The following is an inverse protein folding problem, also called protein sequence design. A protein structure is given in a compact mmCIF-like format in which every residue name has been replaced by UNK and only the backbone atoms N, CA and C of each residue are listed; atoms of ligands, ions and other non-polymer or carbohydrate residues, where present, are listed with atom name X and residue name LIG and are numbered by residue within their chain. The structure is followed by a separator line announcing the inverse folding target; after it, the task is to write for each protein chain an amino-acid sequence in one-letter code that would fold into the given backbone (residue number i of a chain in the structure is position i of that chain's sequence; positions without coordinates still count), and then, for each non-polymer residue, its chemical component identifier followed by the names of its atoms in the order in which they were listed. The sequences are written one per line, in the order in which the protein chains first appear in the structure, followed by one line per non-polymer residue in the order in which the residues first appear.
data_IF_534387849081
#
_entry.id   IF_534387849081
#
_cell.length_a   1.000
_cell.length_b   1.000
_cell.length_c   1.000
_cell.angle_alpha   90.00
_cell.angle_beta   90.00
_cell.angle_gamma   90.00
#
_symmetry.space_group_name_H-M   'P 1'
#
loop_
_entity.id
_entity.type
_entity.pdbx_description
1 polymer ?
#
# COMPACT_ATOMS: atom_id res chain seq x y z
N UNK A 1 36.80 -0.77 -53.71
CA UNK A 1 35.14 -0.53 -53.42
C UNK A 1 33.98 -0.59 -52.21
N UNK A 2 33.86 0.25 -51.29
CA UNK A 2 33.75 0.12 -50.44
C UNK A 2 32.04 0.89 -50.27
N UNK A 3 30.96 0.71 -49.76
CA UNK A 3 30.10 1.01 -48.85
C UNK A 3 28.72 0.17 -48.46
N UNK A 4 28.96 -0.36 -47.48
CA UNK A 4 27.32 -0.62 -46.86
C UNK A 4 26.99 0.63 -46.01
N UNK A 5 26.18 0.76 -46.69
CA UNK A 5 25.31 2.18 -46.41
C UNK A 5 24.42 2.27 -45.18
N UNK A 6 25.33 2.10 -43.98
CA UNK A 6 24.50 2.05 -42.54
C UNK A 6 23.68 3.54 -43.02
N UNK A 7 22.38 3.25 -42.76
CA UNK A 7 20.98 4.33 -42.42
C UNK A 7 21.46 4.33 -40.95
N UNK A 8 22.04 5.59 -40.73
CA UNK A 8 22.41 6.74 -39.50
C UNK A 8 20.89 7.00 -39.49
N UNK A 9 20.26 6.40 -38.77
CA UNK A 9 18.62 7.69 -38.12
C UNK A 9 19.29 8.77 -37.03
N UNK A 10 19.06 9.94 -37.66
CA UNK A 10 19.61 10.86 -36.86
C UNK A 10 19.07 11.16 -35.52
N UNK A 11 20.23 10.78 -34.66
CA UNK A 11 19.71 10.65 -33.31
C UNK A 11 19.48 12.36 -32.71
N UNK A 12 17.69 12.52 -32.47
CA UNK A 12 17.40 13.60 -32.27
C UNK A 12 18.01 13.83 -30.84
N UNK A 13 18.63 15.24 -30.35
CA UNK A 13 19.16 15.08 -29.11
C UNK A 13 17.70 15.04 -28.11
N UNK A 14 16.88 14.23 -27.91
CA UNK A 14 15.94 14.84 -27.13
C UNK A 14 16.58 15.37 -25.81
N UNK A 15 16.04 16.60 -25.30
CA UNK A 15 16.44 17.38 -24.19
C UNK A 15 15.94 16.46 -23.10
N UNK A 16 17.00 15.66 -22.18
CA UNK A 16 16.99 14.99 -21.33
C UNK A 16 16.21 16.59 -20.22
N UNK A 17 14.85 16.91 -20.22
CA UNK A 17 13.83 17.46 -19.48
C UNK A 17 13.55 15.87 -18.52
N UNK A 18 13.89 15.42 -17.20
CA UNK A 18 13.66 14.21 -16.69
C UNK A 18 11.94 13.84 -17.05
N UNK A 19 12.15 13.38 -17.69
CA UNK A 19 10.37 12.53 -18.36
C UNK A 19 10.36 11.77 -16.89
N UNK A 20 10.68 11.32 -15.81
CA UNK A 20 10.37 10.56 -15.11
C UNK A 20 10.17 11.78 -13.71
N UNK A 21 8.52 11.20 -14.06
CA UNK A 21 7.65 11.57 -11.96
C UNK A 21 8.82 11.62 -11.05
N UNK A 22 8.91 12.80 -10.34
CA UNK A 22 10.09 13.41 -9.70
C UNK A 22 9.95 12.51 -8.22
N UNK A 23 8.69 11.83 -7.91
CA UNK A 23 8.33 11.19 -7.15
C UNK A 23 8.58 9.50 -6.89
N UNK A 24 8.34 9.19 -8.43
CA UNK A 24 8.74 7.96 -8.71
C UNK A 24 10.90 7.53 -8.99
N UNK A 25 11.19 8.73 -9.44
CA UNK A 25 12.91 8.69 -9.37
C UNK A 25 13.52 8.77 -7.75
N UNK A 26 12.30 9.69 -6.79
CA UNK A 26 13.30 9.59 -5.56
C UNK A 26 13.27 8.10 -5.16
N UNK A 27 11.63 7.79 -5.45
CA UNK A 27 11.22 6.38 -4.67
C UNK A 27 12.61 5.40 -5.18
N UNK A 28 12.55 5.53 -6.48
CA UNK A 28 14.01 4.32 -6.98
C UNK A 28 15.13 4.47 -6.43
N UNK A 29 15.56 5.93 -6.35
CA UNK A 29 16.72 6.70 -5.41
C UNK A 29 16.94 5.89 -3.96
N UNK A 30 15.61 5.84 -3.49
CA UNK A 30 15.86 5.53 -2.14
C UNK A 30 16.11 3.74 -1.79
N UNK A 31 15.27 2.99 -3.29
CA UNK A 31 14.86 1.77 -2.91
C UNK A 31 16.86 0.94 -3.42
N UNK A 32 17.29 2.00 -4.29
CA UNK A 32 18.83 1.69 -4.65
C UNK A 32 19.28 1.65 -3.56
N UNK A 33 19.89 2.36 -2.92
CA UNK A 33 20.18 3.21 -1.36
C UNK A 33 20.07 1.49 -0.53
N UNK A 34 18.97 1.37 -0.17
CA UNK A 34 18.82 0.18 0.87
C UNK A 34 19.10 -0.94 0.32
N UNK A 35 19.21 -1.24 -1.00
CA UNK A 35 19.37 -2.53 -1.32
C UNK A 35 21.06 -3.02 -1.53
N UNK A 36 21.47 -1.80 -1.11
CA UNK A 36 23.08 -2.17 -1.15
C UNK A 36 23.16 -1.98 0.41
N UNK A 37 22.18 -2.26 1.47
CA UNK A 37 22.51 -2.66 3.11
C UNK A 37 22.53 -4.23 2.94
N UNK A 38 22.47 -5.01 2.14
CA UNK A 38 22.37 -6.70 2.06
C UNK A 38 20.92 -7.20 1.95
N UNK A 39 20.94 -8.71 2.01
CA UNK A 39 19.49 -9.22 2.24
C UNK A 39 18.47 -8.74 2.39
N UNK A 40 17.55 -8.87 1.94
CA UNK A 40 15.99 -8.82 3.12
C UNK A 40 15.99 -9.28 4.09
N UNK A 41 15.62 -9.33 5.16
CA UNK A 41 15.33 -9.96 6.50
C UNK A 41 13.98 -8.92 6.87
N UNK A 42 12.82 -10.42 7.17
CA UNK A 42 11.51 -9.91 7.81
C UNK A 42 11.35 -9.25 8.45
N UNK A 43 10.64 -8.46 9.13
CA UNK A 43 11.34 -7.53 10.17
C UNK A 43 10.74 -8.67 11.49
N UNK A 44 11.53 -7.80 12.11
CA UNK A 44 11.56 -9.01 13.72
C UNK A 44 10.34 -8.29 14.27
N UNK A 45 9.41 -8.52 14.94
CA UNK A 45 7.96 -8.81 15.95
C UNK A 45 8.66 -7.99 16.77
N UNK A 46 9.19 -7.98 17.61
CA UNK A 46 9.38 -7.29 18.44
C UNK A 46 10.24 -5.14 18.08
N UNK A 47 10.29 -5.00 17.06
CA UNK A 47 11.18 -3.84 16.26
C UNK A 47 9.91 -3.74 16.10
N UNK A 48 9.12 -4.01 15.00
CA UNK A 48 7.80 -3.57 14.67
C UNK A 48 6.36 -3.35 16.10
N UNK A 49 6.52 -3.74 17.12
CA UNK A 49 6.10 -3.86 18.39
C UNK A 49 6.41 -2.12 19.26
N UNK A 50 7.84 -2.03 18.99
CA UNK A 50 8.69 -1.17 19.11
C UNK A 50 7.96 0.29 18.71
N UNK A 51 8.27 0.43 17.10
CA UNK A 51 8.01 0.88 15.96
C UNK A 51 6.20 0.90 16.29
N UNK A 52 5.01 0.54 16.60
CA UNK A 52 3.85 0.71 16.89
C UNK A 52 3.73 1.55 18.58
N UNK A 53 4.28 1.29 19.25
CA UNK A 53 4.35 1.50 20.53
C UNK A 53 4.80 3.25 20.10
N UNK A 54 5.80 4.05 19.25
CA UNK A 54 5.79 5.21 19.37
C UNK A 54 5.50 5.89 18.79
N UNK A 55 4.27 4.87 17.75
CA UNK A 55 3.08 6.04 16.90
C UNK A 55 1.83 6.13 17.15
N UNK A 56 1.81 5.15 18.10
CA UNK A 56 0.22 5.07 19.16
C UNK A 56 0.06 6.40 19.31
N UNK A 57 0.67 6.93 19.55
CA UNK A 57 0.30 8.51 20.81
C UNK A 57 -0.06 9.65 19.76
N UNK A 58 0.73 9.65 18.12
CA UNK A 58 0.54 10.00 16.98
C UNK A 58 -0.81 9.45 16.38
N UNK A 59 -1.18 8.62 16.10
CA UNK A 59 -2.44 7.84 15.68
C UNK A 59 -3.65 8.48 16.47
N UNK A 60 -3.71 8.73 17.50
CA UNK A 60 -4.94 9.31 18.63
C UNK A 60 -4.65 9.62 20.07
N UNK A 61 -4.96 10.49 20.49
CA UNK A 61 -4.63 10.77 21.98
C UNK A 61 -5.41 9.57 23.13
N UNK A 62 -4.79 9.30 23.46
CA UNK A 62 -5.14 8.03 25.22
C UNK A 62 -5.38 6.88 24.67
N UNK A 63 -4.89 6.74 23.10
CA UNK A 63 -4.49 5.28 23.02
C UNK A 63 -3.38 4.77 23.58
N UNK A 64 -3.71 3.39 24.04
CA UNK A 64 -2.81 2.51 24.57
C UNK A 64 -2.43 1.16 23.67
N UNK A 65 -1.31 0.89 23.67
CA UNK A 65 -0.80 -0.23 22.98
C UNK A 65 -1.24 -1.54 23.87
N UNK A 66 -1.95 -2.56 23.16
CA UNK A 66 -2.27 -3.86 23.61
C UNK A 66 -1.49 -4.69 23.19
N UNK A 67 -1.30 -4.61 21.85
CA UNK A 67 -0.98 -5.95 21.24
C UNK A 67 -0.27 -5.53 20.08
N UNK A 68 0.61 -6.41 18.96
CA UNK A 68 1.26 -6.18 17.71
C UNK A 68 1.52 -7.99 17.34
N UNK A 69 1.00 -8.18 15.87
CA UNK A 69 0.93 -9.38 15.90
C UNK A 69 0.84 -9.50 13.90
N UNK A 70 1.63 -10.30 13.10
CA UNK A 70 1.82 -10.38 12.23
C UNK A 70 0.56 -11.10 11.34
N UNK A 71 -0.05 -10.31 10.17
CA UNK A 71 -0.82 -10.93 9.90
C UNK A 71 -0.65 -11.77 8.36
N UNK A 72 -1.32 -13.03 8.42
CA UNK A 72 -1.07 -13.93 7.38
C UNK A 72 -1.53 -13.36 5.89
N UNK A 73 -1.09 -13.76 5.10
CA UNK A 73 -1.30 -13.12 3.84
C UNK A 73 -0.27 -11.66 3.08
N UNK A 74 -0.31 -11.53 2.35
CA UNK A 74 0.20 -10.09 1.79
C UNK A 74 2.53 -10.67 1.47
N UNK A 75 1.65 -11.41 0.08
CA UNK A 75 3.29 -12.05 -0.55
C UNK A 75 3.91 -10.89 -1.24
N UNK A 76 3.35 -9.85 -1.58
CA UNK A 76 4.20 -8.49 -1.63
C UNK A 76 4.40 -7.41 -0.88
N UNK A 77 3.79 -7.57 0.88
CA UNK A 77 4.06 -6.58 1.75
C UNK A 77 4.33 -7.05 3.03
N UNK A 78 5.08 -6.87 4.10
CA UNK A 78 4.55 -7.19 5.44
C UNK A 78 3.57 -6.51 5.88
N UNK A 79 2.66 -7.28 6.56
CA UNK A 79 1.65 -6.45 7.58
C UNK A 79 1.32 -7.25 8.57
N UNK A 80 1.19 -6.08 9.52
CA UNK A 80 0.91 -6.34 11.10
C UNK A 80 -0.78 -6.26 10.95
N UNK A 81 -1.28 -6.56 12.59
CA UNK A 81 -2.33 -5.81 13.18
C UNK A 81 -1.79 -5.37 14.33
N UNK A 82 -2.44 -4.57 14.65
CA UNK A 82 -1.84 -3.28 15.62
C UNK A 82 -3.08 -3.22 16.68
N UNK A 83 -3.48 -3.68 18.13
CA UNK A 83 -4.00 -3.62 18.79
C UNK A 83 -4.06 -2.51 19.97
N UNK A 84 -5.04 -1.56 20.10
CA UNK A 84 -4.90 -0.66 20.78
C UNK A 84 -6.28 -0.91 21.48
N UNK A 85 -6.21 0.22 22.82
CA UNK A 85 -7.53 0.44 23.92
C UNK A 85 -7.36 1.97 24.23
N UNK A 86 -9.02 2.55 23.99
CA UNK A 86 -8.84 3.86 24.10
C UNK A 86 -8.96 4.15 25.87
N UNK A 87 -9.07 5.21 26.04
CA UNK A 87 -9.29 5.54 27.45
C UNK A 87 -10.52 5.04 27.98
N UNK A 88 -12.09 4.56 27.36
CA UNK A 88 -13.15 4.06 27.63
C UNK A 88 -12.66 2.42 27.87
N UNK A 89 -11.80 2.14 27.79
CA UNK A 89 -11.30 0.52 27.31
C UNK A 89 -11.84 -0.15 26.20
N UNK A 90 -12.51 0.41 25.49
CA UNK A 90 -12.46 -0.06 24.38
C UNK A 90 -11.57 -0.95 23.34
N UNK A 91 -11.73 -1.75 22.92
CA UNK A 91 -10.59 -2.29 21.56
C UNK A 91 -10.52 -1.80 20.56
N UNK A 92 -9.37 -1.33 19.70
CA UNK A 92 -9.73 -0.80 18.14
C UNK A 92 -8.38 -2.09 17.28
N UNK A 93 -8.11 -1.92 16.36
CA UNK A 93 -7.42 -2.52 15.62
C UNK A 93 -7.38 -1.65 14.39
N UNK A 94 -5.82 -1.88 13.90
CA UNK A 94 -5.21 -0.91 12.64
C UNK A 94 -4.79 -2.16 12.32
N UNK A 95 -4.18 -2.13 10.59
CA UNK A 95 -3.47 -2.70 9.58
C UNK A 95 -2.31 -1.64 9.26
N UNK A 96 -1.23 -2.29 10.24
CA UNK A 96 0.35 -1.48 9.71
C UNK A 96 0.63 -2.35 8.33
N UNK A 97 1.08 -1.47 7.50
CA UNK A 97 1.47 -2.29 5.60
C UNK A 97 3.11 -1.35 5.73
N UNK A 98 3.92 -2.53 5.81
CA UNK A 98 5.13 -2.16 5.54
C UNK A 98 5.64 -2.64 3.68
N UNK A 99 6.72 -1.98 2.94
CA UNK A 99 7.13 -2.40 2.33
C UNK A 99 8.20 -3.57 2.63
N UNK A 100 7.97 -4.94 1.93
CA UNK A 100 9.92 -5.52 2.07
C UNK A 100 10.66 -4.77 1.57
N UNK A 101 11.94 -5.36 2.05
CA UNK A 101 13.25 -4.94 1.35
C UNK A 101 13.53 -4.92 -0.04
N UNK A 102 12.85 -6.14 -0.29
CA UNK A 102 13.36 -6.72 -1.63
C UNK A 102 11.42 -7.29 -1.75
N UNK A 103 10.92 -6.60 -3.08
CA UNK A 103 9.81 -6.73 -3.83
C UNK A 103 9.86 -6.49 -5.18
N UNK A 104 9.43 -7.11 -6.25
CA UNK A 104 9.22 -6.75 -7.62
C UNK A 104 8.33 -5.11 -8.20
N UNK A 105 7.76 -5.00 -7.25
CA UNK A 105 7.11 -3.72 -7.33
C UNK A 105 7.55 -2.82 -6.37
N UNK A 106 7.35 -1.75 -6.36
CA UNK A 106 7.64 -0.30 -5.25
C UNK A 106 6.91 0.35 -5.64
N UNK A 107 5.59 1.16 -4.70
CA UNK A 107 4.67 2.02 -4.17
C UNK A 107 5.30 3.30 -3.32
N UNK A 108 4.50 4.36 -3.87
CA UNK A 108 4.76 5.67 -2.62
C UNK A 108 3.48 5.64 -1.96
N UNK A 109 4.00 5.69 -0.26
CA UNK A 109 2.86 5.29 0.68
C UNK A 109 1.51 6.39 0.75
N UNK A 110 2.28 7.67 0.43
CA UNK A 110 1.32 8.93 0.59
C UNK A 110 0.65 8.86 -0.97
N UNK A 111 0.98 8.50 -1.51
CA UNK A 111 0.21 7.84 -2.80
C UNK A 111 -0.65 6.70 -2.86
N UNK A 112 -0.46 5.95 -2.23
CA UNK A 112 -1.36 4.83 -1.72
C UNK A 112 -2.45 5.14 -0.60
N UNK A 113 -2.18 6.09 0.09
CA UNK A 113 -3.07 6.95 0.89
C UNK A 113 -4.29 7.43 0.35
N UNK A 114 -3.65 8.78 -0.36
CA UNK A 114 -4.51 9.26 -1.62
C UNK A 114 -5.60 8.85 -1.73
N UNK A 115 -5.49 7.64 -2.78
CA UNK A 115 -5.78 6.93 -3.65
C UNK A 115 -7.22 6.47 -2.89
N UNK A 116 -6.39 6.04 -1.22
CA UNK A 116 -7.60 5.22 -0.53
C UNK A 116 -9.00 6.00 -0.01
N UNK A 117 -8.02 7.46 0.52
CA UNK A 117 -8.86 8.25 0.91
C UNK A 117 -9.72 8.78 0.06
N UNK A 118 -9.21 9.16 -1.40
CA UNK A 118 -10.55 9.48 -2.85
C UNK A 118 -11.35 8.45 -2.73
N UNK A 119 -10.89 7.04 -3.24
CA UNK A 119 -11.84 6.13 -3.26
C UNK A 119 -13.14 5.83 -1.86
N UNK A 120 -12.51 6.52 -0.68
CA UNK A 120 -13.51 6.66 0.04
C UNK A 120 -14.45 7.65 0.45
N UNK A 121 -14.54 8.29 -0.89
CA UNK A 121 -16.00 9.71 -1.16
C UNK A 121 -16.47 8.63 -1.97
N UNK A 122 -16.78 7.10 -2.49
CA UNK A 122 -17.38 6.48 -3.39
C UNK A 122 -17.64 5.43 -2.66
N UNK A 123 -16.61 4.77 -2.20
CA UNK A 123 -16.66 2.91 -1.76
C UNK A 123 -16.32 3.23 -0.72
N UNK A 124 -16.71 1.98 0.35
CA UNK A 124 -16.37 1.55 1.39
C UNK A 124 -14.98 1.06 1.30
N UNK A 125 -13.75 1.71 2.11
CA UNK A 125 -12.41 1.60 1.88
C UNK A 125 -11.87 1.48 3.71
N UNK A 126 -10.89 1.06 4.34
CA UNK A 126 -10.60 1.29 5.11
C UNK A 126 -9.89 2.98 5.13
N UNK A 127 -9.99 3.47 7.05
CA UNK A 127 -9.69 5.03 6.75
C UNK A 127 -8.13 4.63 7.22
N UNK A 128 -7.56 5.70 6.18
CA UNK A 128 -5.81 5.65 6.42
C UNK A 128 -5.86 6.85 8.23
N UNK A 129 -4.81 6.40 8.97
CA UNK A 129 -4.99 7.00 10.02
C UNK A 129 -3.78 7.40 9.98
N UNK A 130 -2.28 7.14 9.36
CA UNK A 130 -0.85 7.50 9.43
C UNK A 130 -0.27 6.83 8.35
N UNK A 131 0.65 7.47 8.19
CA UNK A 131 1.68 7.79 7.35
C UNK A 131 2.78 8.15 7.86
N UNK A 132 3.76 6.62 7.99
CA UNK A 132 5.51 7.31 7.39
C UNK A 132 6.17 7.14 6.43
N UNK A 133 6.49 8.36 5.73
CA UNK A 133 6.34 8.28 4.24
C UNK A 133 8.40 8.29 4.46
N UNK A 134 8.53 8.62 5.05
CA UNK A 134 10.53 9.03 5.47
C UNK A 134 10.75 7.85 6.37
N UNK A 135 9.84 6.97 6.48
CA UNK A 135 10.63 5.95 7.33
C UNK A 135 11.42 6.46 8.31
N UNK A 136 10.28 7.13 9.57
CA UNK A 136 10.83 8.04 10.68
C UNK A 136 11.00 6.76 11.67
N UNK A 137 9.88 6.16 11.79
CA UNK A 137 9.30 5.55 12.80
C UNK A 137 9.04 3.72 12.93
N UNK A 138 9.67 3.49 11.46
CA UNK A 138 9.62 1.91 10.34
C UNK A 138 10.96 2.14 9.84
N UNK A 139 11.72 0.78 9.71
CA UNK A 139 12.57 0.61 8.68
C UNK A 139 12.47 0.99 7.42
N UNK A 140 11.36 0.64 6.83
CA UNK A 140 10.66 1.39 5.44
C UNK A 140 9.38 2.11 5.52
N UNK A 141 8.76 2.66 4.26
CA UNK A 141 7.67 3.77 4.55
C UNK A 141 6.52 2.79 4.84
N UNK A 142 5.44 2.86 5.86
CA UNK A 142 4.64 2.51 6.33
C UNK A 142 3.68 3.28 6.30
N UNK A 143 2.33 2.49 5.57
CA UNK A 143 0.85 3.01 6.10
C UNK A 143 0.53 2.58 6.81
N UNK A 144 -0.74 3.14 7.68
CA UNK A 144 -1.30 2.31 8.85
C UNK A 144 -2.62 2.52 8.66
N UNK A 145 -3.73 2.22 8.24
CA UNK A 145 -5.50 1.92 8.58
C UNK A 145 -6.15 1.17 9.14
N UNK A 146 -7.21 2.04 9.41
CA UNK A 146 -8.59 0.78 10.04
C UNK A 146 -8.59 -0.65 9.65
N UNK A 147 -8.40 -1.32 10.70
CA UNK A 147 -9.26 -2.77 10.60
C UNK A 147 -10.45 -2.97 10.41
N UNK A 148 -10.83 -3.35 9.02
CA UNK A 148 -12.02 -3.78 8.46
C UNK A 148 -12.53 -4.89 8.61
N UNK A 149 -13.53 -5.23 9.57
CA UNK A 149 -13.75 -6.73 10.06
C UNK A 149 -14.45 -7.33 8.33
N UNK A 150 -14.34 -8.69 8.52
CA UNK A 150 -14.84 -9.27 7.22
C UNK A 150 -14.17 -10.84 7.11
N UNK A 151 -14.78 -10.77 5.82
CA UNK A 151 -13.75 -12.14 5.05
C UNK A 151 -13.57 -12.03 3.65
N UNK A 152 -12.45 -12.47 3.56
CA UNK A 152 -12.29 -11.79 1.76
C UNK A 152 -12.46 -13.42 0.35
N UNK A 153 -13.16 -14.61 1.74
CA UNK A 153 -13.41 -15.54 0.78
C UNK A 153 -14.69 -16.44 1.83
N UNK A 154 -15.23 -17.07 0.94
CA UNK A 154 -16.41 -18.16 1.56
C UNK A 154 -15.45 -18.86 2.34
N UNK A 155 -16.71 -18.90 3.86
CA UNK A 155 -15.52 -20.43 4.75
C UNK A 155 -15.28 -21.56 3.88
N UNK A 156 -16.25 -22.24 2.64
CA UNK A 156 -16.24 -23.64 2.44
C UNK A 156 -14.91 -23.29 1.01
N UNK A 157 -14.59 -22.56 0.50
CA UNK A 157 -13.19 -21.91 -0.33
C UNK A 157 -11.73 -22.82 -0.07
N UNK A 158 -11.65 -23.60 -0.74
CA UNK A 158 -10.45 -24.40 -0.64
C UNK A 158 -9.34 -22.96 -0.01
N UNK A 159 -8.37 -23.83 0.38
CA UNK A 159 -6.76 -23.18 0.94
C UNK A 159 -6.20 -23.08 0.09
N UNK A 160 -7.04 -22.25 -1.50
CA UNK A 160 -5.60 -21.86 -2.48
C UNK A 160 -5.12 -20.98 -2.40
N UNK A 161 -3.58 -20.55 -3.00
CA UNK A 161 -3.50 -18.69 -2.86
C UNK A 161 -4.11 -17.85 -2.82
N UNK A 162 -3.94 -16.62 -2.15
CA UNK A 162 -4.99 -15.38 -2.55
C UNK A 162 -4.88 -15.18 -3.79
N UNK A 163 -6.22 -15.23 -4.46
CA UNK A 163 -6.29 -14.79 -5.99
C UNK A 163 -7.03 -15.77 -7.11
N UNK A 164 -6.19 -16.72 -6.62
CA UNK A 164 -6.17 -18.34 -7.66
C UNK A 164 -7.05 -19.47 -6.98
N UNK A 165 -7.78 -19.53 -8.05
CA UNK A 165 -9.07 -21.07 -7.27
C UNK A 165 -10.14 -20.68 -6.31
N UNK A 166 -10.54 -19.13 -5.83
CA UNK A 166 -11.67 -18.72 -5.13
C UNK A 166 -12.67 -19.11 -5.94
N UNK A 167 -13.56 -20.34 -5.56
CA UNK A 167 -14.72 -20.09 -6.09
C UNK A 167 -15.70 -19.73 -5.20
N UNK A 168 -16.69 -18.45 -5.70
CA UNK A 168 -17.73 -18.02 -4.82
C UNK A 168 -19.23 -19.09 -4.56
N UNK A 169 -19.19 -19.66 -5.46
CA UNK A 169 -20.61 -20.40 -5.75
C UNK A 169 -21.56 -19.90 -6.33
N UNK A 170 -22.78 -20.31 -6.79
CA UNK A 170 -23.89 -19.49 -7.30
C UNK A 170 -24.74 -18.35 -6.26
N UNK A 171 -24.88 -18.78 -5.12
CA UNK A 171 -25.62 -17.67 -4.08
C UNK A 171 -24.39 -16.96 -3.66
N UNK A 172 -23.04 -16.62 -3.46
CA UNK A 172 -22.66 -15.30 -3.08
C UNK A 172 -21.94 -14.97 -4.49
N UNK A 173 -22.33 -15.44 -5.68
CA UNK A 173 -22.21 -14.65 -6.91
C UNK A 173 -23.18 -13.35 -7.40
N UNK A 174 -24.28 -14.42 -6.92
CA UNK A 174 -25.78 -13.54 -7.36
C UNK A 174 -25.85 -12.69 -6.52
N UNK A 175 -25.56 -12.69 -5.09
CA UNK A 175 -25.76 -11.65 -3.99
C UNK A 175 -24.13 -10.65 -3.78
N UNK A 176 -23.15 -11.01 -4.81
CA UNK A 176 -21.73 -9.81 -4.35
C UNK A 176 -21.77 -9.54 -5.61
N UNK A 177 -21.93 -9.97 -7.09
CA UNK A 177 -21.63 -9.82 -8.00
C UNK A 177 -22.50 -8.23 -8.36
N UNK A 178 -23.39 -7.74 -8.28
CA UNK A 178 -24.22 -6.48 -8.01
C UNK A 178 -22.94 -5.37 -7.74
N UNK A 179 -23.25 -5.69 -6.15
CA UNK A 179 -22.79 -4.64 -5.65
C UNK A 179 -21.00 -4.14 -5.77
N UNK A 180 -20.40 -5.47 -6.42
CA UNK A 180 -18.83 -5.47 -6.76
C UNK A 180 -19.01 -4.39 -8.03
N UNK A 181 -19.62 -4.69 -8.83
CA UNK A 181 -19.95 -4.08 -10.05
C UNK A 181 -20.57 -2.29 -9.87
N UNK A 182 -21.05 -2.25 -9.08
CA UNK A 182 -21.63 -1.34 -8.52
C UNK A 182 -20.59 -0.21 -7.72
N UNK A 183 -19.50 -0.57 -7.03
CA UNK A 183 -18.38 -0.06 -6.53
C UNK A 183 -17.31 0.45 -7.58
N UNK A 184 -17.30 -0.84 -8.41
CA UNK A 184 -16.37 -0.46 -9.66
C UNK A 184 -16.92 0.81 -10.53
N UNK A 185 -18.09 0.66 -10.59
CA UNK A 185 -18.54 2.03 -11.94
C UNK A 185 -18.29 3.33 -10.87
N UNK A 186 -18.76 3.14 -9.77
CA UNK A 186 -18.13 4.24 -8.81
C UNK A 186 -17.09 4.49 -8.47
N UNK A 187 -16.14 3.80 -8.44
CA UNK A 187 -14.74 4.38 -8.42
C UNK A 187 -14.45 4.53 -9.80
N UNK A 188 -14.63 4.01 -10.97
CA UNK A 188 -14.54 4.74 -12.03
C UNK A 188 -15.04 6.42 -12.39
N UNK A 189 -16.55 5.98 -11.70
CA UNK A 189 -17.00 8.20 -11.34
C UNK A 189 -15.99 8.91 -11.07
N UNK A 190 -15.49 8.37 -10.57
CA UNK A 190 -14.39 9.71 -9.63
C UNK A 190 -13.38 10.09 -10.59
N UNK A 191 -13.42 11.58 -10.18
CA UNK A 191 -12.90 12.86 -10.69
C UNK A 191 -11.64 12.98 -10.35
N UNK A 192 -10.29 12.76 -10.46
CA UNK A 192 -9.06 12.97 -9.77
C UNK A 192 -9.36 14.83 -9.49
N UNK A 193 -8.64 15.43 -8.75
CA UNK A 193 -8.02 16.65 -8.08
C UNK A 193 -6.61 16.59 -7.94
N UNK A 194 -6.05 17.66 -7.80
CA UNK A 194 -4.94 17.86 -7.57
C UNK A 194 -4.72 17.93 -6.16
N UNK A 195 -5.75 18.60 -5.40
CA UNK A 195 -6.04 18.52 -4.44
C UNK A 195 -6.21 17.87 -2.90
N UNK A 196 -6.39 16.46 -3.69
CA UNK A 196 -6.58 14.94 -3.43
C UNK A 196 -4.58 14.53 -3.48
N UNK A 197 -4.91 14.48 -4.78
CA UNK A 197 -3.92 13.81 -5.27
C UNK A 197 -2.27 14.62 -5.60
N UNK A 198 -1.97 15.33 -4.27
CA UNK A 198 -1.11 16.15 -4.33
C UNK A 198 0.45 15.50 -4.66
N UNK A 199 0.86 13.83 -4.21
CA UNK A 199 1.72 13.52 -4.84
C UNK A 199 2.08 12.75 -6.14
N UNK A 200 0.55 13.07 -6.92
CA UNK A 200 0.14 12.64 -7.94
C UNK A 200 0.59 13.51 -9.20
N UNK A 201 0.55 15.05 -8.71
CA UNK A 201 0.74 16.47 -9.60
C UNK A 201 2.17 15.88 -9.97
N UNK A 202 2.40 15.86 -11.67
CA UNK A 202 3.80 15.99 -12.59
C UNK A 202 3.64 17.81 -12.72
N UNK A 203 4.87 17.88 -12.17
CA UNK A 203 5.47 19.37 -12.47
C UNK A 203 4.99 20.02 -14.06
#
# INVERSE_FOLDING_TARGET
MTANDQLERPSKAVTTANITDPELAALLDARKAVRLQGAYQPLALDDVRQSCANIVPLIGDGLTLLDVARLGGGGSKEQFVLRVSDRAGTARKYVVRTDPLETVTVSSRPREAEMIELAGTRIPVPKVVFVDDDARYFPQPTLVMEFVEGVAKPAIAGNAVTGLGISFGEKHRTRLAPQFVDYLARLHGITPSPEILRHHAIP
#
